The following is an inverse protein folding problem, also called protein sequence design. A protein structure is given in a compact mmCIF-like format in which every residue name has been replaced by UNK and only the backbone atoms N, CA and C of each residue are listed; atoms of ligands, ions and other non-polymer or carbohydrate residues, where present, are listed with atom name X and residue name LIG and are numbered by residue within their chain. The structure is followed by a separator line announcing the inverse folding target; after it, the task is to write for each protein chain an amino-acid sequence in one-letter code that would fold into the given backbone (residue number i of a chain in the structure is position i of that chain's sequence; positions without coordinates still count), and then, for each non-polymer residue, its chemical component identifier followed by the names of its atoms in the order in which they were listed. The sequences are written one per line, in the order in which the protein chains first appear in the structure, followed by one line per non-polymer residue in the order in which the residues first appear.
data_IF_564544480819
#
_entry.id   IF_564544480819
#
_cell.length_a   1.000
_cell.length_b   1.000
_cell.length_c   1.000
_cell.angle_alpha   90.00
_cell.angle_beta   90.00
_cell.angle_gamma   90.00
#
_symmetry.space_group_name_H-M   'P 1'
#
loop_
_entity.id
_entity.type
_entity.pdbx_description
1 polymer ?
#
# COMPACT_ATOMS: atom_id res chain seq x y z
N UNK A 1 9.94 6.81 -2.59
CA UNK A 1 9.45 5.39 -2.05
C UNK A 1 7.85 6.06 -2.66
N UNK A 2 6.88 5.46 -3.19
CA UNK A 2 5.28 5.35 -3.66
C UNK A 2 4.76 4.90 -2.53
N UNK A 3 3.50 4.62 -2.47
CA UNK A 3 2.65 3.47 -2.04
C UNK A 3 1.28 3.60 -2.63
N UNK A 4 0.75 2.66 -2.92
CA UNK A 4 -0.72 2.59 -3.80
C UNK A 4 -1.38 1.47 -3.19
N UNK A 5 -2.75 1.12 -3.11
CA UNK A 5 -3.70 0.13 -3.37
C UNK A 5 -4.30 0.04 -4.36
N UNK A 6 -5.00 -1.15 -4.88
CA UNK A 6 -5.47 -1.51 -5.87
C UNK A 6 -6.87 -2.71 -5.49
N UNK A 7 -7.85 -2.31 -5.51
CA UNK A 7 -8.89 -2.89 -6.01
C UNK A 7 -9.16 -4.16 -6.98
N UNK A 8 -9.10 -5.65 -7.09
CA UNK A 8 -9.04 -6.18 -8.33
C UNK A 8 -10.46 -6.93 -7.96
N UNK A 9 -11.98 -6.81 -8.83
CA UNK A 9 -12.92 -7.31 -8.93
C UNK A 9 -12.30 -8.69 -9.83
N UNK A 10 -12.58 -10.24 -9.75
CA UNK A 10 -12.48 -11.00 -10.86
C UNK A 10 -11.48 -10.59 -12.09
N UNK A 11 -10.00 -10.60 -11.32
CA UNK A 11 -8.82 -9.99 -12.26
C UNK A 11 -8.81 -8.67 -12.81
N UNK A 12 -9.70 -7.91 -12.22
CA UNK A 12 -9.96 -6.49 -13.22
C UNK A 12 -9.61 -5.77 -12.03
N UNK A 13 -8.95 -4.74 -12.45
CA UNK A 13 -8.55 -3.44 -11.74
C UNK A 13 -9.73 -2.70 -11.83
N UNK A 14 -10.61 -2.53 -10.24
CA UNK A 14 -11.75 -1.25 -10.23
C UNK A 14 -11.67 -0.33 -9.71
N UNK A 15 -10.43 -0.39 -9.19
CA UNK A 15 -10.66 1.04 -8.06
C UNK A 15 -9.06 0.98 -8.04
N UNK A 16 -8.03 2.32 -8.04
CA UNK A 16 -7.09 2.52 -7.26
C UNK A 16 -6.39 3.52 -6.56
N UNK A 17 -5.74 3.94 -5.45
CA UNK A 17 -5.94 4.94 -4.87
C UNK A 17 -4.99 5.84 -5.25
N UNK A 18 -3.55 5.86 -6.23
CA UNK A 18 -3.21 7.17 -7.21
C UNK A 18 -4.11 7.32 -8.24
N UNK A 19 -4.50 9.13 -8.57
CA UNK A 19 -5.29 9.14 -9.27
C UNK A 19 -4.59 9.56 -10.56
N UNK A 20 -4.59 10.67 -11.15
CA UNK A 20 -4.12 11.44 -12.52
C UNK A 20 -2.63 11.47 -11.77
N UNK A 21 -2.20 11.85 -10.52
CA UNK A 21 -0.47 11.53 -10.13
C UNK A 21 -0.35 10.92 -9.27
N UNK A 22 1.03 10.46 -9.07
CA UNK A 22 1.26 9.31 -8.30
C UNK A 22 0.93 9.92 -6.52
N UNK A 23 0.58 11.37 -6.69
CA UNK A 23 0.51 11.47 -5.34
C UNK A 23 -0.93 11.57 -4.62
N UNK A 24 -2.15 11.29 -5.05
CA UNK A 24 -3.23 10.99 -4.50
C UNK A 24 -3.21 9.47 -3.41
N UNK A 25 -3.70 8.91 -2.76
CA UNK A 25 -4.06 7.97 -2.05
C UNK A 25 -3.16 8.43 -0.89
N UNK A 26 -2.69 7.21 -0.69
CA UNK A 26 -1.81 7.04 0.94
C UNK A 26 -0.25 7.99 1.19
N UNK A 27 -0.18 8.26 2.56
CA UNK A 27 0.71 9.11 2.63
C UNK A 27 2.13 7.95 2.37
N UNK A 28 3.24 8.32 1.53
CA UNK A 28 4.08 8.02 1.39
C UNK A 28 5.88 8.40 2.35
N UNK A 29 6.61 8.32 1.61
CA UNK A 29 7.97 8.45 2.29
C UNK A 29 8.06 10.23 1.93
N UNK A 30 7.81 11.23 1.26
CA UNK A 30 7.76 12.35 0.93
C UNK A 30 6.62 13.27 0.33
N UNK A 31 5.57 11.59 -0.29
CA UNK A 31 4.41 12.30 -0.77
C UNK A 31 3.37 12.28 0.54
N UNK A 32 2.17 13.78 0.73
CA UNK A 32 1.34 13.43 1.81
C UNK A 32 0.01 12.67 1.52
N UNK A 33 -0.25 11.73 0.37
CA UNK A 33 -1.30 11.43 0.18
C UNK A 33 -2.31 12.14 -0.24
N UNK A 34 -3.64 11.64 0.38
CA UNK A 34 -4.72 12.69 0.24
C UNK A 34 -4.79 13.92 1.31
N UNK A 35 -4.99 14.94 0.48
CA UNK A 35 -5.07 16.45 1.50
C UNK A 35 -6.49 16.69 0.75
N UNK A 36 -6.77 17.92 2.00
CA UNK A 36 -8.12 18.99 1.44
C UNK A 36 -7.54 19.75 0.45
N UNK A 37 -7.94 19.90 -0.77
CA UNK A 37 -7.48 20.65 -1.76
C UNK A 37 -7.53 22.25 -0.78
N UNK A 38 -8.83 22.39 0.16
CA UNK A 38 -8.41 23.72 0.49
C UNK A 38 -7.02 24.38 1.43
N UNK A 39 -6.47 23.22 1.25
CA UNK A 39 -4.93 23.29 1.51
C UNK A 39 -4.37 23.74 0.62
N UNK A 40 -4.21 23.75 -0.51
CA UNK A 40 -3.54 24.19 -1.52
C UNK A 40 -4.09 25.70 -1.41
N UNK A 41 -4.87 26.33 -1.74
CA UNK A 41 -5.25 27.36 -1.77
C UNK A 41 -4.95 28.45 -0.32
N UNK A 42 -4.81 27.78 0.87
CA UNK A 42 -4.70 28.59 1.89
C UNK A 42 -3.34 28.87 1.82
N UNK A 43 -2.69 27.72 1.41
CA UNK A 43 -1.01 28.05 1.31
C UNK A 43 -0.55 28.86 0.26
N UNK A 44 -1.21 28.58 -0.85
CA UNK A 44 -0.89 30.15 -1.59
C UNK A 44 -1.32 31.48 -1.51
N UNK A 45 -2.58 31.80 -0.81
CA UNK A 45 -3.13 32.90 -0.29
C UNK A 45 -2.21 33.48 0.51
N UNK A 46 -2.32 32.64 2.22
CA UNK A 46 -1.97 32.79 3.39
C UNK A 46 -0.48 32.88 3.39
N UNK A 47 0.45 31.86 2.88
CA UNK A 47 1.64 31.69 2.76
C UNK A 47 2.17 32.57 1.59
N UNK A 48 1.52 33.43 0.72
CA UNK A 48 2.37 34.08 -0.34
C UNK A 48 3.16 32.76 -1.55
N UNK A 49 2.88 31.22 -1.29
CA UNK A 49 3.74 30.34 -1.84
C UNK A 49 2.97 30.99 -3.30
N UNK A 50 4.35 30.38 -4.56
CA UNK A 50 3.89 30.00 -5.49
C UNK A 50 3.72 28.03 -5.77
N UNK A 51 3.14 28.40 -7.22
CA UNK A 51 2.39 26.83 -7.67
C UNK A 51 3.55 26.15 -7.46
N UNK A 52 4.80 26.47 -8.02
CA UNK A 52 6.17 25.91 -8.45
C UNK A 52 6.36 25.06 -6.76
N UNK A 53 5.96 26.11 -5.48
CA UNK A 53 7.01 26.03 -4.56
C UNK A 53 5.68 24.61 -3.45
N UNK A 54 4.42 24.81 -4.06
CA UNK A 54 3.89 23.74 -3.84
C UNK A 54 3.66 22.73 -4.30
N UNK A 55 4.36 22.49 -5.31
CA UNK A 55 4.61 20.98 -6.02
C UNK A 55 5.54 20.53 -5.28
N UNK A 56 6.50 21.17 -5.47
CA UNK A 56 7.88 21.26 -4.76
C UNK A 56 7.59 20.61 -3.44
N UNK A 57 7.04 21.02 -2.42
CA UNK A 57 6.71 20.34 -1.03
C UNK A 57 5.76 19.38 -1.50
N UNK A 58 4.79 19.35 -2.18
CA UNK A 58 4.09 18.32 -2.19
C UNK A 58 5.00 16.82 -2.25
N UNK A 59 5.79 16.93 -3.00
CA UNK A 59 6.51 15.90 -3.92
C UNK A 59 7.64 15.53 -3.36
N UNK A 60 8.39 16.55 -2.60
CA UNK A 60 10.01 16.49 -1.77
C UNK A 60 9.27 16.32 -0.38
N UNK A 61 9.04 17.05 -0.13
CA UNK A 61 9.13 17.71 1.96
C UNK A 61 7.62 17.25 2.49
N UNK A 62 6.45 16.15 2.01
CA UNK A 62 5.90 15.69 2.64
C UNK A 62 5.63 14.48 3.10
N UNK A 63 4.66 14.01 3.35
CA UNK A 63 4.67 12.02 3.97
C UNK A 63 5.43 11.94 5.56
N UNK A 64 5.81 10.44 5.52
CA UNK A 64 6.59 10.82 6.76
C UNK A 64 8.05 11.74 6.66
N UNK A 65 8.76 11.89 5.65
CA UNK A 65 9.57 13.07 6.04
C UNK A 65 8.59 14.30 6.78
N UNK A 66 8.23 14.63 5.89
CA UNK A 66 6.94 16.47 6.97
C UNK A 66 6.70 16.56 7.93
N UNK A 67 6.13 14.80 8.23
CA UNK A 67 6.07 14.25 9.50
C UNK A 67 6.95 14.03 11.18
N UNK A 68 7.90 13.71 10.67
CA UNK A 68 9.00 13.44 11.44
C UNK A 68 10.24 13.67 11.12
N UNK A 69 10.66 14.38 9.78
CA UNK A 69 11.98 14.40 9.25
C UNK A 69 13.07 13.14 9.20
N UNK A 70 12.29 11.95 8.36
CA UNK A 70 12.67 11.15 7.73
C UNK A 70 11.84 10.27 7.16
N UNK A 71 12.27 10.19 5.70
CA UNK A 71 11.55 9.17 4.72
C UNK A 71 11.40 7.48 4.74
N UNK A 72 12.25 7.10 5.12
CA UNK A 72 12.82 5.51 5.36
C UNK A 72 11.85 5.08 6.13
N UNK A 73 11.57 4.25 6.57
CA UNK A 73 10.11 3.59 7.08
C UNK A 73 11.06 2.80 7.80
N UNK A 74 12.07 2.16 7.68
CA UNK A 74 13.19 1.65 8.91
C UNK A 74 13.57 2.58 10.13
N UNK A 75 14.29 3.64 9.45
CA UNK A 75 14.74 4.96 10.26
C UNK A 75 12.89 5.33 11.34
N UNK A 76 12.12 5.78 10.79
CA UNK A 76 10.72 5.79 11.71
C UNK A 76 10.53 4.88 12.35
N UNK A 77 10.44 3.70 12.27
CA UNK A 77 10.60 2.66 13.20
C UNK A 77 11.32 2.45 14.49
N UNK A 78 12.45 2.42 13.69
CA UNK A 78 13.51 2.68 14.34
C UNK A 78 13.29 3.81 15.97
N UNK A 79 13.55 5.11 15.29
CA UNK A 79 12.94 6.10 16.30
C UNK A 79 11.77 6.03 16.85
N UNK A 80 10.80 5.58 16.47
CA UNK A 80 9.62 5.36 17.70
C UNK A 80 9.96 4.53 18.69
N UNK A 81 10.40 3.47 18.07
CA UNK A 81 10.91 2.46 19.16
C UNK A 81 12.02 3.11 20.65
N UNK A 82 13.15 4.13 20.14
CA UNK A 82 13.59 5.26 20.80
C UNK A 82 12.98 6.14 21.53
N UNK A 83 11.55 5.92 21.60
CA UNK A 83 10.41 7.00 22.35
C UNK A 83 10.26 8.14 21.22
N UNK A 84 10.73 8.22 20.12
CA UNK A 84 10.33 9.99 19.23
C UNK A 84 8.96 9.86 19.00
N UNK A 85 8.13 10.62 19.77
CA UNK A 85 6.58 11.31 19.74
C UNK A 85 6.39 11.27 17.87
N UNK A 86 7.30 11.94 17.35
CA UNK A 86 6.84 12.63 16.11
C UNK A 86 6.83 11.33 15.26
N UNK A 87 8.01 10.62 15.53
CA UNK A 87 7.99 9.28 14.53
C UNK A 87 6.47 8.15 14.97
N UNK A 88 6.71 7.85 16.15
CA UNK A 88 5.09 7.12 16.16
C UNK A 88 4.21 8.01 15.49
N UNK A 89 3.59 9.52 15.74
CA UNK A 89 2.51 10.18 14.62
C UNK A 89 2.58 9.80 13.53
N UNK A 90 3.56 10.02 13.02
CA UNK A 90 4.03 9.71 11.32
C UNK A 90 3.63 8.59 11.05
N UNK A 91 3.80 7.41 11.87
CA UNK A 91 3.72 5.94 11.60
C UNK A 91 2.19 5.61 11.88
N UNK A 92 1.70 6.07 12.85
CA UNK A 92 -0.03 6.05 12.92
C UNK A 92 -0.34 6.68 11.69
N UNK A 93 -0.32 7.98 11.10
CA UNK A 93 -0.70 8.54 10.08
C UNK A 93 -0.80 7.57 9.27
N UNK A 94 0.76 6.61 8.78
CA UNK A 94 0.53 6.07 7.59
C UNK A 94 0.14 5.05 7.59
N UNK A 95 -0.35 4.11 9.02
CA UNK A 95 -1.20 2.99 8.77
C UNK A 95 -2.65 2.60 8.86
N UNK A 96 -3.03 4.30 9.52
CA UNK A 96 -4.45 4.62 9.40
C UNK A 96 -5.06 4.71 8.15
N UNK A 97 -3.94 5.16 7.07
CA UNK A 97 -4.29 5.27 5.54
C UNK A 97 -4.25 4.22 4.95
N UNK A 98 -3.44 3.60 4.94
CA UNK A 98 -3.38 2.00 4.82
C UNK A 98 -4.81 0.90 5.21
N UNK A 99 -5.37 1.96 6.57
CA UNK A 99 -6.58 0.55 6.84
C UNK A 99 -7.52 1.32 6.05
N UNK A 100 -8.03 2.99 6.29
CA UNK A 100 -8.60 3.64 5.29
C UNK A 100 -9.19 2.70 3.92
N UNK A 101 -7.87 2.80 3.38
CA UNK A 101 -7.98 2.23 2.05
C UNK A 101 -8.26 0.99 2.24
N UNK A 102 -8.44 0.12 2.86
CA UNK A 102 -9.04 -0.98 3.29
C UNK A 102 -10.35 -1.30 3.47
N UNK A 103 -10.68 -0.66 3.93
CA UNK A 103 -11.94 -0.52 4.13
C UNK A 103 -12.73 0.15 2.94
N UNK A 104 -12.50 1.41 2.84
CA UNK A 104 -12.94 1.83 1.17
C UNK A 104 -13.41 0.64 -0.03
N UNK A 105 -11.91 0.21 0.08
CA UNK A 105 -12.24 -0.64 -0.88
C UNK A 105 -12.70 -2.10 -0.56
N UNK A 106 -13.11 -2.37 0.58
CA UNK A 106 -13.73 -3.50 1.09
C UNK A 106 -15.32 -3.23 0.23
N UNK A 107 -15.80 -2.02 0.50
CA UNK A 107 -16.94 -1.23 0.30
C UNK A 107 -17.32 -1.22 -1.19
N UNK A 108 -15.98 -0.71 -2.07
CA UNK A 108 -16.37 -1.26 -3.31
C UNK A 108 -16.07 -2.46 -3.56
N UNK A 109 -16.04 -3.60 -3.35
CA UNK A 109 -15.67 -5.04 -3.42
C UNK A 109 -16.77 -5.42 -3.61
N UNK A 110 -17.20 -5.55 -2.38
CA UNK A 110 -18.29 -5.92 -0.95
C UNK A 110 -17.87 -6.83 -0.84
N UNK A 111 -17.13 -8.17 -1.40
CA UNK A 111 -16.94 -9.65 -0.31
C UNK A 111 -15.12 -9.53 -0.90
N UNK A 112 -14.45 -9.18 -0.23
CA UNK A 112 -13.07 -9.78 -0.35
C UNK A 112 -12.25 -10.95 0.07
N UNK A 113 -11.79 -11.61 -0.98
CA UNK A 113 -11.43 -13.04 -0.59
C UNK A 113 -9.69 -13.13 -0.15
N UNK A 114 -9.04 -12.11 -0.58
CA UNK A 114 -7.43 -11.37 0.05
C UNK A 114 -6.99 -10.35 -0.18
N UNK A 115 -6.17 -9.84 0.99
CA UNK A 115 -5.40 -8.51 1.12
C UNK A 115 -4.16 -9.57 0.85
N UNK A 116 -3.13 -8.55 -0.16
CA UNK A 116 -2.23 -8.79 -0.68
C UNK A 116 -1.09 -8.06 -0.12
N UNK A 117 0.12 -8.22 0.33
CA UNK A 117 1.17 -7.24 0.78
C UNK A 117 2.35 -7.78 -0.13
N UNK A 118 2.30 -6.70 -0.86
CA UNK A 118 3.82 -6.66 -1.93
C UNK A 118 4.64 -5.43 -1.92
N UNK A 119 5.95 -5.94 -2.39
CA UNK A 119 6.80 -4.42 -2.94
C UNK A 119 7.50 -4.25 -1.34
N UNK A 120 8.41 -3.43 -1.12
CA UNK A 120 9.99 -3.18 -0.28
C UNK A 120 8.96 -3.03 0.90
N UNK A 121 7.70 -2.48 0.92
CA UNK A 121 7.45 -2.06 2.84
C UNK A 121 6.50 -3.20 2.76
N UNK A 122 5.33 -3.57 1.76
CA UNK A 122 4.54 -4.53 2.56
C UNK A 122 4.83 -6.05 2.21
N UNK A 123 6.51 -6.58 1.77
CA UNK A 123 6.72 -8.12 1.69
C UNK A 123 8.02 -7.61 3.17
N UNK A 124 8.35 -6.64 3.77
CA UNK A 124 9.52 -6.81 4.21
C UNK A 124 9.14 -6.24 5.55
N UNK A 125 8.26 -5.71 6.09
CA UNK A 125 7.76 -5.13 7.63
C UNK A 125 6.62 -5.68 7.64
N UNK A 126 6.28 -6.90 9.01
CA UNK A 126 5.60 -7.58 9.79
C UNK A 126 4.99 -6.80 10.59
N UNK A 127 5.31 -5.64 11.17
CA UNK A 127 5.25 -4.41 11.88
C UNK A 127 4.04 -3.96 11.15
N UNK A 128 4.36 -3.17 10.03
CA UNK A 128 3.39 -2.41 9.12
C UNK A 128 2.26 -2.98 8.62
N UNK A 129 2.80 -4.44 8.23
CA UNK A 129 1.60 -4.99 8.09
C UNK A 129 -0.04 -5.49 8.94
N UNK A 130 0.63 -5.63 10.35
CA UNK A 130 -0.13 -5.86 11.45
C UNK A 130 -0.94 -4.56 12.01
N UNK A 131 -0.03 -3.72 12.21
CA UNK A 131 -0.96 -2.51 12.43
C UNK A 131 -2.14 -2.16 11.11
N UNK A 132 -1.77 -2.63 9.75
CA UNK A 132 -2.34 -1.75 8.44
C UNK A 132 -3.77 -2.91 8.96
N UNK A 133 -3.63 -4.06 9.52
CA UNK A 133 -5.06 -4.93 9.71
C UNK A 133 -5.41 -4.98 10.60
N UNK A 134 -4.93 -4.46 11.85
CA UNK A 134 -5.71 -4.30 13.37
C UNK A 134 -6.74 -3.48 13.24
N UNK A 135 -7.75 -4.25 13.82
CA UNK A 135 -9.40 -3.82 14.34
C UNK A 135 -10.16 -4.11 12.91
N UNK A 136 -9.52 -5.07 11.96
CA UNK A 136 -10.17 -5.41 10.70
C UNK A 136 -10.90 -6.59 10.94
N UNK A 137 -11.02 -7.28 12.50
CA UNK A 137 -11.94 -8.97 12.41
C UNK A 137 -13.29 -8.67 12.25
N UNK A 138 -13.98 -7.79 12.31
CA UNK A 138 -15.45 -7.20 11.69
C UNK A 138 -15.65 -7.41 10.05
N UNK A 139 -14.61 -7.40 9.27
CA UNK A 139 -14.25 -7.79 8.34
C UNK A 139 -13.50 -8.42 7.80
N UNK A 140 -13.39 -10.28 8.26
CA UNK A 140 -12.80 -11.41 8.96
C UNK A 140 -11.13 -11.67 8.49
N UNK A 141 -10.66 -9.97 8.88
CA UNK A 141 -9.45 -9.72 8.43
C UNK A 141 -8.71 -10.44 9.74
N UNK A 142 -8.08 -11.65 10.02
CA UNK A 142 -7.32 -12.13 10.81
C UNK A 142 -6.41 -12.77 11.08
N UNK A 143 -4.72 -11.80 11.57
CA UNK A 143 -3.81 -12.54 11.43
C UNK A 143 -3.26 -13.40 12.27
N UNK A 144 -2.34 -14.34 11.94
CA UNK A 144 -1.58 -15.10 12.77
C UNK A 144 0.24 -14.28 12.67
N UNK A 145 0.02 -13.86 14.20
CA UNK A 145 1.27 -13.29 14.39
C UNK A 145 2.79 -13.90 14.50
N UNK A 146 2.54 -14.88 14.31
CA UNK A 146 4.12 -16.28 14.22
C UNK A 146 4.08 -16.15 12.70
N UNK A 147 3.34 -16.24 11.94
CA UNK A 147 3.30 -16.26 10.58
C UNK A 147 4.23 -15.24 9.93
N UNK A 148 3.18 -13.88 10.36
CA UNK A 148 3.69 -12.98 9.93
C UNK A 148 5.34 -12.20 10.05
N UNK A 149 5.45 -12.52 11.49
CA UNK A 149 6.89 -12.30 11.41
C UNK A 149 8.06 -13.62 11.12
N UNK A 150 7.37 -14.44 10.51
CA UNK A 150 8.25 -15.53 9.77
C UNK A 150 9.05 -14.57 9.11
N UNK A 151 10.36 -14.96 8.75
CA UNK A 151 11.17 -14.60 8.11
C UNK A 151 11.33 -15.66 6.82
N UNK A 152 10.69 -15.78 5.92
CA UNK A 152 10.31 -16.68 4.49
C UNK A 152 10.29 -15.60 3.23
N UNK A 153 11.02 -16.21 2.59
CA UNK A 153 11.11 -15.99 1.30
C UNK A 153 10.19 -16.38 0.17
N UNK A 154 9.98 -15.60 -0.80
CA UNK A 154 8.05 -16.21 -1.77
C UNK A 154 7.08 -15.68 -1.09
N UNK A 155 6.05 -16.39 -1.92
CA UNK A 155 4.83 -16.27 -1.39
C UNK A 155 4.32 -16.41 -0.58
N UNK A 156 3.49 -16.10 0.58
CA UNK A 156 2.80 -16.53 2.39
C UNK A 156 1.99 -16.05 2.44
N UNK A 157 0.79 -16.89 2.86
CA UNK A 157 0.15 -16.62 4.05
C UNK A 157 0.49 -16.08 5.23
N UNK A 158 -0.48 -15.28 5.76
CA UNK A 158 -0.01 -14.95 7.24
C UNK A 158 -1.25 -14.61 8.47
N UNK A 159 -2.27 -14.76 7.34
CA UNK A 159 -3.81 -14.92 8.08
C UNK A 159 -3.63 -16.25 9.26
N UNK A 160 -4.61 -16.19 9.68
CA UNK A 160 -5.29 -17.43 11.25
C UNK A 160 -5.48 -18.65 10.02
N UNK A 161 -5.21 -19.77 10.37
CA UNK A 161 -6.02 -21.07 9.65
C UNK A 161 -7.86 -20.54 9.78
N UNK A 162 -8.64 -20.78 8.53
CA UNK A 162 -9.68 -20.45 8.71
C UNK A 162 -10.41 -19.27 8.50
N UNK A 163 -9.66 -18.11 8.54
CA UNK A 163 -9.81 -16.62 8.44
C UNK A 163 -10.93 -16.38 7.12
N UNK A 164 -11.64 -15.79 6.97
CA UNK A 164 -12.86 -15.47 6.48
C UNK A 164 -12.05 -14.99 5.17
N UNK A 165 -10.78 -13.83 5.49
CA UNK A 165 -10.24 -12.93 4.64
C UNK A 165 -8.49 -13.80 4.35
N UNK A 166 -8.12 -14.04 3.46
CA UNK A 166 -6.80 -14.73 3.28
C UNK A 166 -5.82 -13.25 3.34
N UNK A 167 -4.91 -13.03 3.98
CA UNK A 167 -3.97 -11.93 4.17
C UNK A 167 -2.39 -12.67 3.41
N UNK A 168 -2.19 -11.91 2.01
CA UNK A 168 -1.00 -12.62 1.63
C UNK A 168 0.00 -12.02 1.76
N UNK A 169 1.65 -12.06 1.62
CA UNK A 169 2.55 -11.30 1.32
C UNK A 169 3.25 -12.16 -0.05
N UNK A 170 2.81 -11.08 -0.97
CA UNK A 170 3.40 -12.00 -2.64
C UNK A 170 5.15 -10.61 -3.12
N UNK A 171 5.58 -11.16 -3.34
CA UNK A 171 6.83 -10.51 -4.09
C UNK A 171 6.34 -10.10 -5.18
N UNK A 172 6.99 -8.65 -5.69
CA UNK A 172 6.54 -8.20 -6.85
C UNK A 172 7.85 -8.64 -7.74
N UNK A 173 7.56 -9.00 -9.11
CA UNK A 173 8.76 -8.64 -9.86
C UNK A 173 8.63 -7.86 -11.16
N UNK A 174 8.53 -6.38 -11.23
CA UNK A 174 8.33 -5.97 -12.13
C UNK A 174 9.20 -6.06 -13.44
N UNK A 175 10.26 -6.68 -13.46
CA UNK A 175 10.83 -6.84 -14.59
C UNK A 175 10.63 -7.95 -15.31
N UNK A 176 9.74 -9.33 -14.62
CA UNK A 176 9.60 -10.52 -15.28
C UNK A 176 8.21 -10.17 -15.98
N UNK A 177 7.47 -9.16 -15.24
CA UNK A 177 5.62 -8.63 -15.69
C UNK A 177 6.15 -8.32 -17.05
N UNK A 178 7.06 -7.23 -17.07
CA UNK A 178 7.59 -6.35 -18.20
C UNK A 178 8.17 -7.55 -19.21
N UNK A 179 8.96 -8.23 -18.99
CA UNK A 179 9.57 -9.02 -20.19
C UNK A 179 8.34 -10.16 -20.73
N UNK A 180 7.56 -10.75 -19.69
CA UNK A 180 5.93 -11.70 -20.06
C UNK A 180 5.60 -11.09 -20.98
N UNK A 181 5.16 -9.69 -20.36
CA UNK A 181 4.21 -8.72 -21.55
C UNK A 181 4.73 -8.25 -23.02
N UNK A 182 6.63 -7.69 -22.80
CA UNK A 182 7.25 -7.44 -24.17
C UNK A 182 6.81 -8.79 -24.67
N UNK A 183 7.25 -10.85 -24.30
CA UNK A 183 7.18 -11.56 -25.01
C UNK A 183 5.58 -11.51 -25.64
N UNK A 184 4.78 -11.13 -24.84
CA UNK A 184 3.35 -11.45 -25.41
C UNK A 184 2.33 -10.61 -26.72
N UNK A 185 3.54 -8.76 -26.96
CA UNK A 185 3.65 -8.56 -27.92
C UNK A 185 3.79 -8.54 -29.01
N UNK A 186 5.06 -9.65 -28.82
CA UNK A 186 5.94 -9.83 -30.29
C UNK A 186 5.32 -11.48 -30.60
N UNK A 187 4.56 -12.47 -29.88
CA UNK A 187 4.18 -13.75 -30.20
C UNK A 187 2.77 -13.96 -29.51
N UNK A 188 2.18 -13.26 -30.42
CA UNK A 188 0.59 -13.22 -29.75
C UNK A 188 0.13 -14.95 -30.70
N UNK A 189 0.13 -15.67 -29.49
CA UNK A 189 -0.22 -17.11 -29.34
C UNK A 189 0.66 -17.69 -28.55
N UNK A 190 1.90 -17.43 -27.80
CA UNK A 190 1.92 -18.25 -27.01
C UNK A 190 1.80 -17.92 -25.61
N UNK A 191 0.82 -19.15 -24.85
CA UNK A 191 0.72 -18.93 -23.52
C UNK A 191 1.74 -18.82 -22.56
N UNK A 192 1.78 -18.41 -21.84
CA UNK A 192 3.49 -18.24 -20.41
C UNK A 192 3.09 -19.56 -19.94
N UNK A 193 4.36 -20.39 -19.43
CA UNK A 193 4.81 -21.33 -18.82
C UNK A 193 4.92 -21.27 -17.47
N UNK A 194 3.64 -20.92 -16.93
CA UNK A 194 3.71 -21.44 -15.07
C UNK A 194 2.96 -19.59 -14.78
N UNK A 195 2.54 -18.94 -13.79
CA UNK A 195 1.18 -20.33 -13.19
C UNK A 195 -0.53 -20.02 -14.28
N UNK A 196 -0.93 -20.87 -13.62
CA UNK A 196 -2.31 -21.33 -14.63
C UNK A 196 -3.06 -20.15 -14.33
N UNK A 197 -4.44 -19.94 -15.23
CA UNK A 197 -4.97 -18.39 -15.19
C UNK A 197 -4.69 -17.91 -13.37
N UNK A 198 -5.07 -17.29 -12.84
CA UNK A 198 -5.14 -16.36 -11.98
C UNK A 198 -6.73 -16.73 -11.54
N UNK A 199 -7.29 -17.69 -10.29
CA UNK A 199 -8.22 -18.26 -9.97
C UNK A 199 -9.72 -17.37 -10.29
N UNK A 200 -10.28 -17.69 -11.42
CA UNK A 200 -11.35 -17.35 -12.34
C UNK A 200 -12.24 -16.69 -11.08
N UNK A 201 -12.18 -15.46 -10.65
CA UNK A 201 -13.43 -15.01 -10.00
C UNK A 201 -13.40 -14.40 -8.52
N UNK A 202 -11.94 -14.35 -8.23
CA UNK A 202 -11.81 -13.84 -6.70
C UNK A 202 -11.30 -12.29 -6.85
N UNK A 203 -12.05 -11.33 -5.76
CA UNK A 203 -12.11 -9.98 -5.60
C UNK A 203 -11.07 -10.24 -4.25
N UNK A 204 -10.15 -9.07 -4.62
CA UNK A 204 -8.37 -8.96 -3.74
C UNK A 204 -8.04 -7.54 -4.01
N UNK A 205 -7.66 -7.22 -2.96
CA UNK A 205 -7.06 -6.07 -2.90
C UNK A 205 -5.55 -6.29 -3.06
N UNK A 206 -4.28 -5.31 -3.59
CA UNK A 206 -3.26 -5.02 -3.86
C UNK A 206 -2.62 -4.13 -3.09
N UNK A 207 -1.95 -4.44 -1.52
CA UNK A 207 -1.02 -3.41 -1.20
C UNK A 207 0.61 -3.20 -1.73
#
# INVERSE_FOLDING_TARGET
NGASVTAIEKGKSVDTSMGLTPLEGLVMGTRPGDIDPGVLIYLARQRGMSVDEIDADLNGESGLEGLCGVSDLRDVLQREAAGDSRARLALEVYVYRIRKYIGAYTAALGQVDAIVFTAGVGENSPDIRERACEGLGALGVELDQTRNRARKRGSREIQREGAPVAVLVVPTNEELEIAEQALRCIHPGSQPAGDGPAPAGRNKMAF
#
